data_IF_580079774809
#
_entry.id   IF_580079774809
#
_cell.length_a   1.000
_cell.length_b   1.000
_cell.length_c   1.000
_cell.angle_alpha   90.00
_cell.angle_beta   90.00
_cell.angle_gamma   90.00
#
_symmetry.space_group_name_H-M   'P 1'
#
loop_
_entity.id
_entity.type
_entity.pdbx_description
1 polymer ?
#
# COMPACT_ATOMS: atom_id res chain seq x y z
N UNK A 1 -82.96 -47.17 23.21
CA UNK A 1 -81.56 -46.67 24.28
C UNK A 1 -80.36 -46.99 23.51
N UNK A 2 -79.98 -46.02 22.30
CA UNK A 2 -78.60 -47.01 21.53
C UNK A 2 -78.04 -45.68 21.43
N UNK A 3 -76.74 -45.94 21.90
CA UNK A 3 -75.20 -44.95 21.72
C UNK A 3 -74.98 -44.75 20.45
N UNK A 4 -74.88 -43.75 20.20
CA UNK A 4 -74.07 -43.46 18.90
C UNK A 4 -72.73 -43.01 19.35
N UNK A 5 -71.63 -43.57 19.51
CA UNK A 5 -69.84 -43.42 18.96
C UNK A 5 -70.13 -43.15 17.90
N UNK A 6 -69.38 -41.99 18.03
CA UNK A 6 -68.46 -41.22 16.78
C UNK A 6 -67.13 -41.43 16.71
N UNK A 7 -66.40 -41.42 15.97
CA UNK A 7 -64.86 -42.19 15.56
C UNK A 7 -64.71 -40.28 15.62
N UNK A 8 -63.20 -40.42 16.38
CA UNK A 8 -62.51 -39.18 15.89
C UNK A 8 -61.41 -39.52 14.69
N UNK A 9 -61.87 -38.52 13.96
CA UNK A 9 -60.70 -38.62 12.76
C UNK A 9 -59.07 -37.56 13.60
N UNK A 10 -58.59 -38.61 14.00
CA UNK A 10 -57.11 -37.71 14.04
C UNK A 10 -55.93 -37.77 12.77
N UNK A 11 -55.82 -36.25 12.29
CA UNK A 11 -55.41 -35.64 11.13
C UNK A 11 -53.99 -35.59 11.99
N UNK A 12 -52.96 -36.78 11.24
CA UNK A 12 -51.83 -35.86 11.35
C UNK A 12 -50.76 -35.34 10.45
N UNK A 13 -50.96 -34.08 11.09
CA UNK A 13 -49.71 -33.29 10.61
C UNK A 13 -48.09 -33.73 10.35
N UNK A 14 -47.96 -33.58 9.06
CA UNK A 14 -46.70 -34.13 8.87
C UNK A 14 -45.71 -32.88 8.80
N UNK A 15 -45.24 -32.61 10.00
CA UNK A 15 -44.73 -31.59 9.06
C UNK A 15 -42.96 -31.44 8.47
N UNK A 16 -43.11 -31.13 7.04
CA UNK A 16 -41.64 -31.22 6.90
C UNK A 16 -40.64 -30.52 7.86
N UNK A 17 -39.91 -30.40 7.76
CA UNK A 17 -38.25 -29.45 8.09
C UNK A 17 -37.71 -29.20 6.58
N UNK A 18 -38.30 -28.20 6.66
CA UNK A 18 -37.57 -27.41 5.39
C UNK A 18 -36.47 -27.34 5.74
N UNK A 19 -35.23 -27.98 5.07
CA UNK A 19 -33.89 -27.53 5.06
C UNK A 19 -33.67 -26.48 4.76
N UNK A 20 -33.57 -25.31 4.98
CA UNK A 20 -32.95 -23.96 4.66
C UNK A 20 -31.21 -24.36 4.59
N UNK A 21 -31.23 -24.58 2.80
CA UNK A 21 -29.59 -24.85 2.47
C UNK A 21 -29.51 -23.02 2.64
N UNK A 22 -28.73 -22.66 3.90
CA UNK A 22 -28.55 -21.40 4.00
C UNK A 22 -27.10 -21.44 3.16
N UNK A 23 -26.74 -20.67 2.43
CA UNK A 23 -25.49 -20.27 1.50
C UNK A 23 -24.46 -19.28 2.95
N UNK A 24 -23.96 -20.68 3.63
CA UNK A 24 -23.17 -19.84 4.46
C UNK A 24 -22.03 -19.50 3.74
N UNK A 25 -22.23 -17.96 3.52
CA UNK A 25 -20.87 -17.39 2.96
C UNK A 25 -20.27 -17.93 4.18
N UNK A 26 -19.07 -18.13 4.47
CA UNK A 26 -17.83 -18.24 5.46
C UNK A 26 -17.78 -17.02 5.70
N UNK A 27 -17.55 -16.95 7.00
CA UNK A 27 -17.24 -15.87 7.41
C UNK A 27 -15.65 -15.47 7.05
N UNK A 28 -15.25 -14.41 6.42
CA UNK A 28 -13.86 -14.01 6.40
C UNK A 28 -13.08 -13.91 7.95
N UNK A 29 -11.89 -14.59 7.32
CA UNK A 29 -10.96 -15.41 8.37
C UNK A 29 -10.18 -14.15 9.09
N UNK A 30 -11.03 -12.88 9.65
CA UNK A 30 -10.64 -11.63 10.10
C UNK A 30 -10.76 -12.03 11.58
N UNK A 31 -9.54 -11.74 12.18
CA UNK A 31 -9.23 -12.70 13.30
C UNK A 31 -7.75 -13.39 13.46
N UNK A 32 -6.42 -14.03 12.62
CA UNK A 32 -6.04 -15.02 12.48
C UNK A 32 -4.67 -14.14 13.64
N UNK A 33 -3.68 -14.88 13.68
CA UNK A 33 -2.99 -14.54 14.61
C UNK A 33 -2.36 -14.05 13.12
N UNK A 34 -1.14 -12.77 13.00
CA UNK A 34 -0.22 -12.61 11.99
C UNK A 34 1.02 -13.81 11.80
N UNK A 35 0.88 -13.46 10.94
CA UNK A 35 2.37 -15.02 9.97
C UNK A 35 3.21 -14.39 9.27
N UNK A 36 4.19 -14.36 9.80
CA UNK A 36 5.51 -13.27 9.49
C UNK A 36 6.23 -14.95 8.76
N UNK A 37 6.97 -14.97 7.67
CA UNK A 37 7.78 -15.64 6.79
C UNK A 37 9.22 -15.34 7.00
N UNK A 38 9.37 -13.85 6.20
CA UNK A 38 10.41 -13.54 6.00
C UNK A 38 10.62 -11.84 6.68
N UNK A 39 9.72 -11.37 6.91
CA UNK A 39 9.69 -10.05 7.40
C UNK A 39 10.32 -9.70 8.93
N UNK A 40 11.53 -8.92 9.13
CA UNK A 40 11.98 -8.55 9.98
C UNK A 40 11.60 -7.53 11.34
N UNK A 41 10.78 -7.39 12.19
CA UNK A 41 9.99 -6.08 12.77
C UNK A 41 10.70 -5.48 13.01
N UNK A 42 12.16 -6.24 13.94
CA UNK A 42 13.01 -4.79 14.01
C UNK A 42 14.01 -4.21 13.23
N UNK A 43 14.13 -4.48 12.37
CA UNK A 43 14.17 -3.72 10.89
C UNK A 43 13.43 -2.69 10.23
N UNK A 44 12.68 -2.93 10.71
CA UNK A 44 11.03 -2.21 10.13
C UNK A 44 11.32 -0.89 11.46
N UNK A 45 11.01 -1.22 12.66
CA UNK A 45 11.28 -0.43 13.30
C UNK A 45 12.31 0.37 13.59
N UNK A 46 13.58 0.22 13.06
CA UNK A 46 14.60 0.50 13.21
C UNK A 46 14.57 2.14 11.90
N UNK A 47 13.87 1.50 10.15
CA UNK A 47 13.85 2.26 9.67
C UNK A 47 12.81 3.08 9.96
N UNK A 48 11.47 2.83 10.46
CA UNK A 48 10.42 3.88 11.07
C UNK A 48 10.95 5.15 11.89
N UNK A 49 12.06 4.44 12.95
CA UNK A 49 12.13 5.20 14.08
C UNK A 49 13.68 6.30 13.13
N UNK A 50 14.20 6.24 12.39
CA UNK A 50 15.03 7.04 11.50
C UNK A 50 14.22 8.08 10.80
N UNK A 51 13.26 7.68 9.62
CA UNK A 51 12.43 8.50 9.15
C UNK A 51 11.86 9.48 10.21
N UNK A 52 10.89 8.97 11.46
CA UNK A 52 10.21 9.46 12.04
C UNK A 52 11.01 10.68 13.54
N UNK A 53 12.17 10.22 13.50
CA UNK A 53 13.40 11.07 14.24
C UNK A 53 13.05 12.64 14.35
N UNK A 54 13.43 13.55 15.18
CA UNK A 54 13.37 14.75 15.63
C UNK A 54 14.65 15.39 14.28
N UNK A 55 15.59 14.61 13.89
CA UNK A 55 16.83 14.81 13.08
C UNK A 55 16.21 14.97 12.10
N UNK A 56 14.90 14.59 11.07
CA UNK A 56 14.40 14.68 9.62
C UNK A 56 13.69 15.92 10.00
N UNK A 57 12.83 16.29 10.93
CA UNK A 57 11.84 17.59 11.16
C UNK A 57 10.55 17.68 10.27
N UNK A 58 10.36 16.02 10.46
CA UNK A 58 8.88 15.66 9.39
C UNK A 58 8.98 15.70 8.45
N UNK A 59 10.47 15.66 7.60
CA UNK A 59 10.25 15.43 5.76
C UNK A 59 9.86 16.24 5.28
N UNK A 60 9.02 17.26 5.30
CA UNK A 60 8.42 18.08 4.57
C UNK A 60 9.43 18.10 3.25
N UNK A 61 8.77 18.22 2.12
CA UNK A 61 9.56 18.55 0.69
C UNK A 61 10.02 19.79 0.67
N UNK A 62 11.50 20.22 -0.06
CA UNK A 62 11.98 21.15 -0.02
C UNK A 62 12.68 21.62 1.30
N UNK A 63 12.64 20.72 2.21
CA UNK A 63 12.81 21.02 3.63
C UNK A 63 14.85 20.11 3.65
N UNK A 64 15.36 21.10 4.93
CA UNK A 64 16.39 20.14 5.52
C UNK A 64 16.24 18.87 5.52
N UNK A 65 15.24 18.48 6.23
CA UNK A 65 14.79 17.05 6.75
C UNK A 65 13.93 16.17 5.73
N UNK A 66 14.04 17.05 4.84
CA UNK A 66 13.18 16.24 3.23
C UNK A 66 14.98 15.63 2.68
N UNK A 67 15.78 16.66 2.98
CA UNK A 67 17.51 16.38 2.32
C UNK A 67 18.13 15.02 3.00
N UNK A 68 18.12 15.12 4.43
CA UNK A 68 18.56 14.07 5.17
C UNK A 68 17.63 13.06 5.29
N UNK A 69 16.43 13.02 4.53
CA UNK A 69 15.75 11.64 4.48
C UNK A 69 16.15 10.99 3.32
N UNK A 70 16.05 11.72 2.29
CA UNK A 70 16.54 11.32 0.63
C UNK A 70 18.45 10.80 0.97
N UNK A 71 18.87 11.61 1.36
CA UNK A 71 20.32 10.62 1.93
C UNK A 71 20.17 9.65 2.80
N UNK A 72 19.55 9.20 4.05
CA UNK A 72 19.24 7.88 4.59
C UNK A 72 18.48 7.07 3.61
N UNK A 73 17.69 7.17 2.56
CA UNK A 73 16.93 6.19 1.43
C UNK A 73 17.84 5.97 0.51
N UNK A 74 18.75 7.01 0.26
CA UNK A 74 20.11 6.24 -0.86
C UNK A 74 21.07 5.69 -0.32
N UNK A 75 21.23 5.71 0.93
CA UNK A 75 22.25 4.59 1.35
C UNK A 75 21.62 3.52 1.50
N UNK A 76 20.12 3.38 2.43
CA UNK A 76 19.49 2.49 2.47
C UNK A 76 19.34 1.60 0.80
N UNK A 77 19.24 2.21 -0.29
CA UNK A 77 19.19 1.62 -1.26
C UNK A 77 20.33 1.26 -2.09
N UNK A 78 21.43 1.57 -1.64
CA UNK A 78 22.58 1.36 -1.84
C UNK A 78 23.55 0.17 -0.99
N UNK A 79 23.14 -0.27 -0.05
CA UNK A 79 23.25 -0.82 0.86
C UNK A 79 22.18 -2.57 0.53
N UNK A 80 21.08 -2.25 0.15
CA UNK A 80 20.06 -3.34 -0.63
C UNK A 80 20.82 -3.65 -1.67
N UNK A 81 21.44 -3.04 -2.64
CA UNK A 81 22.28 -2.93 -4.44
C UNK A 81 21.43 -2.94 -5.08
N UNK A 82 20.40 -1.93 -5.04
CA UNK A 82 19.12 -1.66 -6.07
C UNK A 82 20.16 -0.51 -7.47
N UNK A 83 19.77 -0.68 -7.82
CA UNK A 83 20.38 -0.06 -9.23
C UNK A 83 19.33 0.95 -9.95
N UNK A 84 20.25 2.12 -9.98
CA UNK A 84 19.63 3.52 -11.12
C UNK A 84 18.91 3.50 -11.87
N UNK A 85 18.05 3.95 -12.14
CA UNK A 85 16.85 3.66 -13.19
C UNK A 85 17.26 4.11 -14.51
N UNK A 86 18.16 5.09 -14.79
CA UNK A 86 19.38 5.58 -15.47
C UNK A 86 20.17 4.48 -16.36
N UNK A 87 20.16 2.96 -15.63
CA UNK A 87 21.24 2.29 -16.10
C UNK A 87 20.38 1.62 -17.74
N UNK A 88 18.77 1.67 -17.82
CA UNK A 88 18.21 1.04 -18.16
C UNK A 88 17.27 1.98 -19.07
N UNK A 89 17.09 3.43 -18.76
CA UNK A 89 16.20 3.78 -19.17
C UNK A 89 16.39 4.88 -19.93
N UNK A 90 17.91 5.20 -20.90
CA UNK A 90 18.11 6.55 -21.28
C UNK A 90 16.90 7.76 -21.03
N UNK A 91 15.83 7.22 -21.76
CA UNK A 91 14.70 8.80 -22.16
C UNK A 91 14.87 9.55 -21.20
N UNK A 92 14.71 8.98 -19.51
CA UNK A 92 14.62 9.63 -17.99
C UNK A 92 15.65 10.23 -17.66
N UNK A 93 16.82 10.50 -18.62
CA UNK A 93 18.23 10.98 -18.25
C UNK A 93 18.56 12.06 -17.60
N UNK A 94 17.44 13.31 -18.18
CA UNK A 94 16.95 14.38 -18.48
C UNK A 94 16.79 15.20 -16.78
N UNK A 95 15.92 14.15 -16.13
CA UNK A 95 15.38 14.58 -15.15
C UNK A 95 16.20 13.07 -14.01
N UNK A 96 16.77 12.49 -14.06
CA UNK A 96 17.36 11.65 -13.14
C UNK A 96 19.54 11.67 -13.05
N UNK A 97 19.54 11.92 -11.82
CA UNK A 97 21.32 11.45 -11.09
C UNK A 97 20.99 10.36 -10.38
N UNK A 98 21.70 9.64 -10.81
CA UNK A 98 21.37 8.37 -9.40
C UNK A 98 20.55 7.77 -9.08
N UNK A 99 19.72 7.49 -8.15
CA UNK A 99 18.43 7.37 -7.56
C UNK A 99 17.91 8.05 -7.77
N UNK A 100 18.11 9.65 -8.44
CA UNK A 100 17.20 11.05 -7.64
C UNK A 100 16.34 11.28 -9.23
N UNK A 101 14.91 11.48 -8.99
CA UNK A 101 14.20 12.14 -10.23
C UNK A 101 13.63 13.35 -9.75
N UNK A 102 14.00 14.32 -10.29
CA UNK A 102 13.88 16.05 -9.97
C UNK A 102 12.62 16.19 -10.46
N UNK A 103 11.50 16.75 -10.06
CA UNK A 103 10.38 17.35 -10.47
C UNK A 103 10.09 19.12 -9.75
N UNK A 104 9.39 20.02 -10.78
CA UNK A 104 9.41 21.09 -10.22
C UNK A 104 7.55 21.38 -9.90
N UNK A 105 7.42 21.82 -9.23
CA UNK A 105 5.62 21.99 -8.73
C UNK A 105 5.01 23.44 -7.87
N UNK A 106 4.10 23.57 -7.72
CA UNK A 106 3.82 24.85 -6.84
C UNK A 106 3.24 24.46 -5.92
N UNK A 107 3.85 25.02 -4.77
CA UNK A 107 3.00 24.82 -3.61
C UNK A 107 2.54 26.07 -2.91
N UNK A 108 1.46 26.28 -2.92
CA UNK A 108 0.60 27.48 -2.95
C UNK A 108 0.90 28.49 -3.79
N UNK A 109 1.82 29.56 -3.72
CA UNK A 109 2.09 30.39 -4.48
C UNK A 109 3.19 30.63 -5.29
N UNK A 110 4.51 30.02 -4.51
CA UNK A 110 5.78 29.16 -4.54
C UNK A 110 6.01 28.27 -5.60
N UNK A 111 6.99 28.38 -6.18
CA UNK A 111 7.47 27.60 -7.06
C UNK A 111 8.62 26.42 -6.07
N UNK A 112 8.31 25.25 -6.05
CA UNK A 112 9.16 24.38 -5.35
C UNK A 112 9.84 23.00 -6.42
N UNK A 113 10.67 22.42 -5.56
CA UNK A 113 11.44 21.64 -6.07
C UNK A 113 11.40 19.70 -5.29
N UNK A 114 10.62 19.15 -5.78
CA UNK A 114 10.28 17.78 -5.47
C UNK A 114 11.80 16.61 -6.14
N UNK A 115 12.49 15.74 -5.25
CA UNK A 115 13.29 14.53 -5.11
C UNK A 115 12.32 13.22 -5.67
N UNK A 116 11.78 12.53 -5.75
CA UNK A 116 11.55 10.70 -5.76
C UNK A 116 13.29 10.28 -6.01
N UNK A 117 12.94 9.26 -5.13
CA UNK A 117 14.03 8.10 -5.02
C UNK A 117 13.45 6.98 -5.82
N UNK A 118 14.30 6.48 -7.02
CA UNK A 118 14.10 5.52 -7.86
C UNK A 118 15.37 4.47 -7.69
N UNK A 119 15.16 3.21 -7.37
CA UNK A 119 15.83 2.23 -7.87
C UNK A 119 15.02 0.68 -8.01
N UNK A 120 15.89 0.05 -9.22
CA UNK A 120 15.31 -0.87 -9.32
C UNK A 120 16.15 -2.23 -9.07
N UNK A 121 15.66 -3.31 -9.40
CA UNK A 121 16.26 -5.36 -9.03
C UNK A 121 15.31 -5.35 -10.78
N UNK A 122 16.78 -6.09 -11.10
CA UNK A 122 16.26 -7.23 -12.51
C UNK A 122 15.38 -8.38 -11.76
N UNK A 123 14.57 -8.80 -13.05
CA UNK A 123 13.97 -10.48 -12.95
C UNK A 123 14.76 -11.08 -12.81
N UNK A 124 14.68 -12.47 -12.45
CA UNK A 124 15.11 -13.64 -11.90
C UNK A 124 16.05 -13.80 -13.93
N UNK A 125 15.03 -13.61 -14.71
CA UNK A 125 15.30 -13.87 -16.06
C UNK A 125 14.69 -12.70 -17.08
N UNK A 126 15.58 -12.71 -17.86
CA UNK A 126 15.65 -11.40 -19.13
C UNK A 126 13.99 -11.25 -19.12
N UNK A 127 12.76 -10.55 -18.86
CA UNK A 127 11.55 -9.61 -19.66
C UNK A 127 11.73 -8.49 -19.39
N UNK A 128 10.76 -7.72 -20.13
CA UNK A 128 10.25 -6.44 -20.21
C UNK A 128 9.42 -6.19 -19.80
N UNK A 129 8.82 -6.98 -18.95
CA UNK A 129 7.77 -6.45 -17.83
C UNK A 129 8.12 -6.13 -16.24
N UNK A 130 7.54 -5.21 -16.11
CA UNK A 130 7.34 -4.12 -15.07
C UNK A 130 6.95 -4.16 -13.85
N UNK A 131 6.82 -4.00 -12.41
CA UNK A 131 6.10 -3.68 -11.53
C UNK A 131 6.89 -3.20 -10.69
N UNK A 132 5.57 -2.21 -10.10
CA UNK A 132 6.43 -0.87 -9.35
C UNK A 132 5.70 -1.01 -7.62
N UNK A 133 6.76 -0.90 -6.45
CA UNK A 133 6.21 -0.96 -5.79
C UNK A 133 6.20 1.02 -5.38
N UNK A 134 5.52 2.03 -4.61
CA UNK A 134 5.57 3.20 -4.40
C UNK A 134 5.06 3.46 -2.84
N UNK A 135 5.89 3.99 -2.31
CA UNK A 135 5.11 4.86 -0.38
C UNK A 135 5.97 6.24 -0.38
N UNK A 136 5.31 7.22 -0.34
CA UNK A 136 5.88 8.34 -0.33
C UNK A 136 6.90 8.91 1.33
N UNK A 137 7.85 9.29 1.02
CA UNK A 137 8.91 9.43 2.69
C UNK A 137 8.53 11.26 2.84
N UNK A 138 8.24 11.83 2.06
CA UNK A 138 7.98 13.54 2.52
C UNK A 138 6.61 12.83 3.72
N UNK A 139 6.42 14.70 4.77
CA UNK A 139 5.44 14.18 5.69
C UNK A 139 5.06 16.14 5.94
N UNK A 140 4.64 16.52 6.64
CA UNK A 140 4.09 17.71 6.83
C UNK A 140 5.03 18.60 7.26
N UNK A 141 6.22 18.90 7.89
CA UNK A 141 7.44 18.86 8.52
C UNK A 141 7.29 19.49 9.74
N UNK A 142 7.77 20.56 10.22
CA UNK A 142 8.03 21.56 11.41
C UNK A 142 7.22 22.78 10.98
N UNK A 143 5.92 23.06 12.28
CA UNK A 143 4.77 23.85 12.15
C UNK A 143 5.08 24.29 13.40
N UNK A 144 5.66 25.60 13.82
CA UNK A 144 5.21 26.26 15.04
C UNK A 144 5.82 25.36 16.27
N UNK A 145 5.70 25.01 17.24
CA UNK A 145 6.60 24.53 18.42
C UNK A 145 6.76 23.09 18.41
N UNK A 146 6.84 22.92 17.30
CA UNK A 146 7.25 20.97 17.32
C UNK A 146 7.32 20.25 15.93
N UNK A 147 8.04 19.60 15.24
CA UNK A 147 7.86 18.61 14.22
C UNK A 147 6.54 17.54 14.28
N UNK A 148 6.14 16.99 12.85
CA UNK A 148 4.90 15.74 12.93
C UNK A 148 5.70 14.60 12.33
N UNK A 149 6.00 13.78 13.09
CA UNK A 149 6.38 12.84 13.20
C UNK A 149 6.11 11.79 11.73
N UNK A 150 5.11 11.86 11.61
CA UNK A 150 4.75 10.92 10.01
C UNK A 150 4.88 9.35 10.68
N UNK A 151 4.99 8.86 11.36
CA UNK A 151 5.65 7.28 11.82
C UNK A 151 4.56 6.64 10.79
N UNK A 152 3.07 6.10 11.03
CA UNK A 152 2.77 6.01 9.74
C UNK A 152 2.61 6.66 8.85
N UNK A 153 2.03 7.83 8.44
CA UNK A 153 2.33 9.16 7.69
C UNK A 153 3.29 9.40 7.01
N UNK A 154 3.91 8.46 5.89
CA UNK A 154 4.52 7.42 5.76
C UNK A 154 5.87 6.41 5.52
N UNK A 155 6.24 6.71 7.18
CA UNK A 155 7.49 6.20 7.73
C UNK A 155 6.78 4.99 7.25
N UNK A 156 5.92 3.87 7.90
CA UNK A 156 5.68 2.57 7.66
C UNK A 156 5.77 1.96 5.95
N UNK A 157 5.08 2.91 5.41
CA UNK A 157 5.07 2.55 3.62
C UNK A 157 6.39 2.33 3.20
N UNK A 158 7.35 3.07 3.76
CA UNK A 158 8.94 3.32 2.93
C UNK A 158 9.71 2.26 4.15
N UNK A 159 9.56 2.09 4.94
CA UNK A 159 10.35 1.02 5.81
C UNK A 159 9.79 -0.73 5.08
N UNK A 160 8.53 -0.88 4.98
CA UNK A 160 8.03 -2.00 4.40
C UNK A 160 8.27 -2.16 2.55
N UNK A 161 8.57 -1.05 2.10
CA UNK A 161 9.31 -1.04 0.34
C UNK A 161 10.25 -1.45 0.60
N UNK A 162 11.54 -0.89 1.90
CA UNK A 162 12.61 -1.36 1.66
C UNK A 162 12.90 -2.95 2.14
N UNK A 163 11.86 -3.33 3.15
CA UNK A 163 12.16 -4.42 3.40
C UNK A 163 11.99 -5.71 2.33
N UNK A 164 10.79 -5.15 1.33
CA UNK A 164 10.34 -6.03 0.50
C UNK A 164 11.45 -5.76 -0.81
N UNK A 165 12.15 -4.67 -0.97
CA UNK A 165 13.48 -4.47 -1.54
C UNK A 165 14.85 -5.48 -1.39
N UNK A 166 14.79 -5.77 -0.06
CA UNK A 166 15.69 -6.17 0.81
C UNK A 166 15.33 -7.97 0.23
N UNK A 167 14.06 -8.39 0.57
CA UNK A 167 13.40 -10.02 0.12
C UNK A 167 13.83 -9.66 -1.41
N UNK A 168 13.03 -9.05 -2.11
CA UNK A 168 13.59 -9.35 -3.55
C UNK A 168 14.76 -9.48 -3.73
N UNK A 169 15.87 -8.92 -3.35
CA UNK A 169 17.68 -8.86 -3.82
C UNK A 169 17.90 -10.01 -3.43
N UNK A 170 17.29 -10.82 -2.06
CA UNK A 170 18.01 -12.44 -1.83
C UNK A 170 16.99 -13.48 -2.54
N UNK A 171 15.71 -13.06 -3.30
CA UNK A 171 14.89 -13.74 -3.80
C UNK A 171 14.49 -13.28 -5.10
N UNK A 172 15.27 -13.16 -6.05
CA UNK A 172 14.73 -12.13 -7.27
C UNK A 172 13.30 -12.36 -7.74
N UNK A 173 12.50 -11.42 -8.42
CA UNK A 173 11.07 -11.80 -9.07
C UNK A 173 11.18 -12.35 -10.28
N UNK A 174 10.64 -12.67 -11.09
CA UNK A 174 9.80 -12.81 -12.48
C UNK A 174 9.90 -11.83 -13.29
N UNK A 175 9.67 -10.73 -12.97
CA UNK A 175 9.40 -9.11 -13.27
C UNK A 175 10.51 -8.49 -12.53
N UNK A 176 11.09 -7.17 -13.86
CA UNK A 176 11.50 -6.16 -12.83
C UNK A 176 10.71 -5.64 -11.95
N UNK A 177 11.33 -5.26 -10.93
CA UNK A 177 10.86 -4.49 -9.79
C UNK A 177 11.54 -2.51 -9.54
N UNK A 178 10.53 -1.97 -9.95
CA UNK A 178 10.93 -0.42 -9.33
C UNK A 178 10.07 -0.18 -8.07
N UNK A 179 11.21 0.16 -7.23
CA UNK A 179 10.98 0.87 -6.10
C UNK A 179 11.24 2.15 -6.06
N UNK A 180 10.31 3.06 -5.67
CA UNK A 180 10.09 4.67 -5.62
C UNK A 180 9.32 4.90 -4.17
N UNK A 181 10.56 5.93 -3.87
CA UNK A 181 10.12 6.34 -2.43
C UNK A 181 10.04 8.02 -2.99
N UNK A 182 8.76 8.53 -3.32
CA UNK A 182 8.19 9.56 -3.42
C UNK A 182 8.21 10.64 -2.81
N UNK A 183 8.31 12.02 -3.50
CA UNK A 183 8.19 12.91 -2.94
C UNK A 183 7.13 14.04 -2.91
N UNK A 184 6.54 15.49 -1.74
CA UNK A 184 5.63 15.80 -2.50
C UNK A 184 4.12 15.51 -2.64
N UNK A 185 3.86 14.11 -1.67
CA UNK A 185 2.69 13.71 -2.06
C UNK A 185 2.01 14.40 -1.16
N UNK A 186 2.06 14.84 -0.23
CA UNK A 186 1.31 15.60 0.96
C UNK A 186 0.82 16.81 0.40
N UNK A 187 1.45 18.03 -0.20
CA UNK A 187 0.71 18.60 -0.96
C UNK A 187 0.38 18.64 -2.08
N UNK A 188 -0.01 17.05 -2.85
CA UNK A 188 -0.67 17.36 -3.59
C UNK A 188 -0.11 16.30 -5.10
N UNK A 189 0.29 14.98 -4.30
CA UNK A 189 0.64 14.35 -4.84
C UNK A 189 1.65 14.43 -6.39
N UNK A 190 2.39 15.54 -6.12
CA UNK A 190 2.80 16.02 -7.83
C UNK A 190 4.42 14.65 -7.59
N UNK A 191 4.91 14.28 -6.69
CA UNK A 191 6.01 13.61 -6.89
C UNK A 191 5.35 12.46 -8.20
N UNK A 192 4.59 11.68 -7.73
CA UNK A 192 4.23 10.56 -8.72
C UNK A 192 2.98 10.92 -9.60
N UNK A 193 2.71 12.01 -9.91
CA UNK A 193 2.52 12.68 -11.15
C UNK A 193 3.54 12.99 -12.08
N UNK A 194 4.75 13.50 -11.44
CA UNK A 194 5.61 14.02 -11.96
C UNK A 194 6.22 12.58 -13.19
N UNK A 195 6.81 11.36 -11.86
CA UNK A 195 7.15 10.17 -12.47
C UNK A 195 6.11 9.45 -13.89
N UNK A 196 4.88 9.72 -13.12
CA UNK A 196 4.02 9.19 -14.13
C UNK A 196 3.66 9.48 -15.76
N UNK A 197 3.60 11.01 -15.62
CA UNK A 197 4.18 11.41 -17.01
C UNK A 197 5.54 11.48 -17.57
N UNK A 198 6.47 11.41 -16.67
CA UNK A 198 7.81 11.03 -17.21
C UNK A 198 7.89 9.54 -18.04
N UNK A 199 7.20 8.62 -17.02
CA UNK A 199 6.94 7.26 -17.53
C UNK A 199 6.10 6.94 -18.43
N UNK A 200 5.50 7.92 -19.19
CA UNK A 200 4.48 7.99 -20.38
C UNK A 200 5.22 8.49 -21.73
N UNK A 201 5.63 9.78 -21.56
CA UNK A 201 6.58 10.59 -22.26
C UNK A 201 7.74 9.95 -23.06
N UNK A 202 8.21 8.64 -22.18
CA UNK A 202 9.12 7.93 -22.07
C UNK A 202 8.67 6.49 -23.20
N UNK A 203 7.34 6.52 -23.29
CA UNK A 203 7.26 4.88 -23.84
C UNK A 203 6.68 3.84 -22.72
N UNK A 204 7.92 4.04 -21.65
CA UNK A 204 7.75 3.01 -20.22
C UNK A 204 6.48 2.03 -20.00
N UNK A 205 5.34 3.34 -19.56
CA UNK A 205 4.36 2.95 -19.75
C UNK A 205 4.07 1.98 -19.41
N UNK A 206 3.75 1.43 -20.64
CA UNK A 206 3.62 0.41 -21.68
C UNK A 206 3.82 -1.03 -21.02
N UNK A 207 4.96 -1.13 -20.06
CA UNK A 207 5.72 -2.07 -19.76
C UNK A 207 5.40 -2.50 -18.07
N UNK A 208 4.29 -1.48 -17.61
CA UNK A 208 4.27 -1.52 -15.83
C UNK A 208 3.07 -2.13 -16.13
N UNK A 209 2.71 -3.86 -15.28
CA UNK A 209 1.86 -4.20 -15.08
C UNK A 209 1.26 -4.22 -13.92
N UNK A 210 1.78 -3.49 -13.08
CA UNK A 210 0.72 -3.19 -12.08
C UNK A 210 2.23 -2.49 -11.14
N UNK A 211 1.19 -1.40 -10.66
CA UNK A 211 1.71 -0.65 -9.19
C UNK A 211 1.13 -1.09 -7.92
N UNK A 212 1.82 -0.95 -7.09
CA UNK A 212 1.75 -1.13 -5.76
C UNK A 212 1.95 -0.16 -4.77
N UNK A 213 0.75 0.69 -4.44
CA UNK A 213 1.24 1.60 -2.87
C UNK A 213 1.00 1.25 -1.64
N UNK A 214 1.76 1.88 -0.81
CA UNK A 214 2.08 1.14 0.49
C UNK A 214 1.76 2.61 1.17
N UNK A 215 0.51 2.71 2.06
CA UNK A 215 0.22 4.52 2.39
C UNK A 215 -0.33 3.98 3.74
N UNK A 216 -0.03 4.43 4.73
CA UNK A 216 -0.33 4.13 6.23
C UNK A 216 -0.73 2.53 6.45
N UNK A 217 0.55 1.89 6.90
CA UNK A 217 -0.11 0.30 6.76
C UNK A 217 0.87 -0.29 8.28
N UNK A 218 0.23 0.83 9.34
CA UNK A 218 1.18 0.57 10.26
C UNK A 218 0.11 0.94 11.86
N UNK A 219 -0.82 0.84 11.63
CA UNK A 219 -1.95 1.16 12.41
C UNK A 219 -3.41 0.81 12.40
N UNK A 220 -3.76 -0.71 12.12
CA UNK A 220 -4.72 -1.33 12.07
C UNK A 220 -6.10 -0.95 13.09
N UNK A 221 -6.99 -0.28 12.93
CA UNK A 221 -8.17 0.18 13.99
C UNK A 221 -8.96 -1.47 13.99
N UNK A 222 -9.83 -0.41 14.20
CA UNK A 222 -11.52 -1.72 14.52
C UNK A 222 -12.27 -1.51 13.36
N UNK A 223 -12.36 -2.87 12.36
CA UNK A 223 -11.72 -4.17 12.78
C UNK A 223 -10.44 -4.00 12.47
N UNK A 224 -9.09 -4.73 12.91
CA UNK A 224 -8.35 -5.24 12.53
C UNK A 224 -8.06 -5.95 11.47
N UNK A 225 -7.64 -4.99 10.53
CA UNK A 225 -7.56 -5.03 8.64
C UNK A 225 -6.87 -4.34 8.30
N UNK A 226 -5.70 -4.30 6.98
CA UNK A 226 -5.84 -3.43 5.77
C UNK A 226 -6.57 -3.37 4.79
N UNK A 227 -6.21 -2.76 4.32
CA UNK A 227 -7.69 -1.91 3.07
C UNK A 227 -6.82 -2.18 1.98
N UNK A 228 -7.98 -2.98 0.91
CA UNK A 228 -6.56 -3.12 -0.71
C UNK A 228 -7.56 -2.52 -1.45
N UNK A 229 -7.12 -1.58 -1.79
CA UNK A 229 -8.03 -0.38 -2.75
C UNK A 229 -7.78 -1.32 -3.99
N UNK A 230 -8.40 -0.79 -5.18
CA UNK A 230 -8.11 -1.06 -6.97
C UNK A 230 -8.81 -2.44 -6.71
N UNK A 231 -9.79 -3.33 -6.06
CA UNK A 231 -9.95 -4.34 -6.19
C UNK A 231 -11.14 -4.60 -7.49
N UNK A 232 -11.84 -3.79 -7.93
CA UNK A 232 -12.78 -3.28 -8.80
C UNK A 232 -12.21 -3.70 -10.33
N UNK A 233 -10.77 -3.42 -10.55
CA UNK A 233 -10.44 -3.83 -11.71
C UNK A 233 -9.38 -5.13 -11.91
N UNK A 234 -9.46 -6.04 -10.80
CA UNK A 234 -8.67 -7.03 -10.98
C UNK A 234 -10.14 -8.81 -11.29
N UNK A 235 -10.47 -9.34 -12.36
CA UNK A 235 -10.75 -10.06 -11.59
C UNK A 235 -10.95 -11.75 -11.12
N UNK A 236 -9.63 -11.57 -10.75
CA UNK A 236 -9.17 -12.48 -9.41
C UNK A 236 -9.48 -12.02 -8.35
N UNK A 237 -9.53 -10.66 -7.85
CA UNK A 237 -9.16 -9.99 -6.65
C UNK A 237 -10.12 -10.80 -5.37
N UNK A 238 -10.28 -11.69 -5.32
CA UNK A 238 -11.17 -12.34 -4.33
C UNK A 238 -10.14 -13.78 -4.13
N UNK A 239 -9.70 -14.14 -5.35
CA UNK A 239 -8.49 -15.56 -5.00
C UNK A 239 -6.78 -15.21 -4.30
N UNK A 240 -6.76 -14.06 -4.94
CA UNK A 240 -5.75 -13.54 -4.54
C UNK A 240 -5.16 -12.84 -3.22
N UNK A 241 -6.34 -12.25 -3.11
CA UNK A 241 -6.88 -11.79 -1.56
C UNK A 241 -7.01 -12.52 -0.47
N UNK A 242 -7.72 -14.00 -1.26
CA UNK A 242 -7.80 -15.04 0.11
C UNK A 242 -6.09 -15.62 0.43
N UNK A 243 -5.63 -15.93 -0.75
CA UNK A 243 -4.67 -16.28 -0.54
C UNK A 243 -3.73 -15.34 -0.20
N UNK A 244 -3.31 -14.32 0.08
CA UNK A 244 -2.74 -13.41 1.30
C UNK A 244 -2.90 -13.67 2.00
N UNK A 245 -4.05 -13.61 2.87
CA UNK A 245 -4.97 -13.63 3.94
C UNK A 245 -4.61 -15.10 4.76
N UNK A 246 -4.40 -16.02 4.07
CA UNK A 246 -3.88 -17.24 4.50
C UNK A 246 -2.74 -17.61 4.51
N UNK A 247 -1.42 -16.48 3.86
CA UNK A 247 -0.20 -16.50 4.35
C UNK A 247 0.18 -16.19 4.96
N UNK A 248 -0.81 -14.98 5.63
CA UNK A 248 -0.10 -13.87 6.58
C UNK A 248 -0.95 -13.41 7.53
N UNK A 249 -2.10 -14.17 7.98
CA UNK A 249 -2.58 -14.17 8.78
C UNK A 249 -3.64 -12.49 8.83
N UNK A 250 -3.35 -11.76 7.59
CA UNK A 250 -3.71 -10.29 7.84
C UNK A 250 -5.60 -10.47 7.54
N UNK A 251 -6.31 -9.91 8.25
CA UNK A 251 -7.71 -9.66 7.20
C UNK A 251 -7.45 -8.42 6.07
N UNK A 252 -7.99 -8.65 5.45
CA UNK A 252 -7.53 -7.82 4.09
C UNK A 252 -9.12 -7.37 3.21
N UNK A 253 -9.34 -6.44 3.68
CA UNK A 253 -10.52 -5.88 3.33
C UNK A 253 -10.59 -4.67 1.68
N UNK A 254 -11.58 -5.20 0.98
CA UNK A 254 -11.47 -5.15 -0.33
C UNK A 254 -11.53 -3.11 -0.33
N UNK A 255 -11.99 -2.53 0.04
CA UNK A 255 -12.45 -1.06 0.37
C UNK A 255 -12.44 -0.53 1.80
N UNK A 256 -12.08 0.76 1.82
CA UNK A 256 -11.93 1.33 2.90
C UNK A 256 -13.48 1.86 3.49
N UNK A 257 -13.47 1.95 4.73
CA UNK A 257 -15.41 2.09 5.19
C UNK A 257 -16.04 3.33 4.78
N UNK A 258 -17.00 3.25 4.24
CA UNK A 258 -17.38 4.10 3.85
C UNK A 258 -18.08 4.97 4.87
N UNK A 259 -17.66 6.26 5.66
CA UNK A 259 -18.68 6.66 6.96
C UNK A 259 -20.34 7.21 6.50
N UNK A 260 -20.71 6.55 7.59
CA UNK A 260 -22.24 6.88 7.61
C UNK A 260 -22.82 8.13 8.24
N UNK A 261 -23.72 9.02 7.87
CA UNK A 261 -23.98 10.18 8.02
C UNK A 261 -23.62 11.59 6.83
N UNK A 262 -24.17 11.96 7.17
CA UNK A 262 -24.30 13.64 6.22
C UNK A 262 -23.20 14.74 6.30
N UNK A 263 -22.95 14.47 7.65
CA UNK A 263 -22.06 15.20 8.42
C UNK A 263 -20.75 15.16 8.51
N UNK A 264 -19.88 13.90 8.19
CA UNK A 264 -18.82 13.09 7.73
C UNK A 264 -18.47 13.80 6.50
N UNK A 265 -16.90 14.33 6.25
CA UNK A 265 -16.06 14.70 5.12
C UNK A 265 -16.11 13.29 4.79
N UNK A 266 -16.47 12.96 3.78
CA UNK A 266 -15.75 11.59 2.78
C UNK A 266 -14.55 11.70 2.16
N UNK A 267 -13.44 10.88 2.70
CA UNK A 267 -12.36 10.70 1.81
C UNK A 267 -12.78 10.33 0.13
N UNK A 268 -11.97 10.72 -0.84
CA UNK A 268 -12.20 9.83 -1.98
C UNK A 268 -11.15 8.86 -1.94
N UNK A 269 -10.97 7.73 -1.56
CA UNK A 269 -9.95 6.77 -1.45
C UNK A 269 -9.13 6.41 -2.85
N UNK A 270 -10.17 6.50 -3.80
CA UNK A 270 -9.43 6.45 -5.80
C UNK A 270 -8.49 7.90 -5.49
N UNK A 271 -8.50 9.15 -4.72
CA UNK A 271 -7.75 10.23 -4.91
C UNK A 271 -6.77 10.28 -3.76
N UNK A 272 -6.54 9.43 -3.02
CA UNK A 272 -6.08 9.63 -1.57
C UNK A 272 -5.12 9.58 -1.17
N UNK A 273 -3.99 9.20 -2.52
CA UNK A 273 -2.72 8.85 -2.41
C UNK A 273 -2.13 8.55 -3.67
N UNK A 274 -0.87 8.12 -3.76
CA UNK A 274 0.65 8.06 -4.71
C UNK A 274 -0.19 7.31 -6.11
N UNK A 275 -1.05 6.00 -5.96
CA UNK A 275 -1.85 5.23 -6.82
C UNK A 275 -2.63 6.07 -8.05
N UNK A 276 -3.49 6.93 -7.33
CA UNK A 276 -4.01 8.47 -8.03
C UNK A 276 -3.63 8.46 -9.58
N UNK A 277 -2.35 8.82 -9.79
CA UNK A 277 -1.79 8.74 -11.41
C UNK A 277 -1.53 7.94 -11.89
N UNK A 278 -1.18 6.94 -11.12
CA UNK A 278 -1.16 5.31 -12.38
C UNK A 278 -2.64 5.07 -12.04
N UNK A 279 -3.59 5.40 -11.76
CA UNK A 279 -4.72 5.04 -12.38
C UNK A 279 -5.24 6.07 -13.48
N UNK A 280 -5.14 7.48 -13.63
CA UNK A 280 -5.17 8.09 -14.54
C UNK A 280 -4.70 7.86 -15.95
N UNK A 281 -3.41 7.43 -15.90
CA UNK A 281 -2.62 6.83 -16.84
C UNK A 281 -2.85 5.24 -17.73
N UNK A 282 -3.73 4.58 -16.78
CA UNK A 282 -4.69 3.28 -16.99
C UNK A 282 -3.59 2.31 -16.98
N UNK A 283 -2.83 2.92 -15.76
CA UNK A 283 -1.54 1.63 -15.65
C UNK A 283 -2.31 0.86 -14.45
N UNK A 284 -2.37 -0.53 -14.21
CA UNK A 284 -2.97 -1.17 -13.15
C UNK A 284 -2.63 -1.38 -11.59
N UNK A 285 -3.45 -0.74 -10.86
CA UNK A 285 -2.89 -0.57 -9.59
C UNK A 285 -3.20 -1.38 -8.27
N UNK A 286 -2.47 -1.19 -6.98
CA UNK A 286 -3.19 -2.26 -5.84
C UNK A 286 -3.06 -0.33 -4.93
N UNK A 287 -3.44 -0.61 -3.81
CA UNK A 287 -3.58 -0.06 -2.44
C UNK A 287 -3.47 -0.41 -1.42
N UNK A 288 -2.24 -0.61 -0.63
CA UNK A 288 -2.66 -0.44 0.71
C UNK A 288 -2.60 0.15 1.54
N UNK A 289 -3.90 0.24 2.68
CA UNK A 289 -3.74 1.55 3.55
C UNK A 289 -4.67 1.43 4.84
N UNK A 290 -4.41 1.81 6.00
CA UNK A 290 -5.26 1.96 7.24
C UNK A 290 -6.35 3.40 7.15
N UNK A 291 -7.55 3.05 7.37
CA UNK A 291 -8.02 4.64 7.81
C UNK A 291 -7.50 5.61 8.44
N UNK A 292 -7.54 7.02 8.28
CA UNK A 292 -6.88 7.90 9.39
C UNK A 292 -7.60 7.49 11.02
N UNK A 293 -6.84 7.61 11.58
CA UNK A 293 -6.53 7.28 13.16
C UNK A 293 -6.79 8.69 13.77
N UNK A 294 -6.85 8.95 14.86
CA UNK A 294 -6.60 10.21 15.76
C UNK A 294 -5.53 10.70 15.79
N UNK A 295 -4.80 9.92 15.51
CA UNK A 295 -3.09 10.71 15.34
C UNK A 295 -2.77 11.08 13.92
N UNK A 296 -3.42 10.43 12.96
CA UNK A 296 -3.04 11.22 11.76
C UNK A 296 -2.76 12.79 11.53
N UNK A 297 -1.55 12.84 10.96
CA UNK A 297 -1.68 14.54 10.50
C UNK A 297 -1.19 15.42 11.99
N UNK A 298 -1.00 14.62 13.38
CA UNK A 298 -0.72 15.19 14.36
C UNK A 298 0.81 14.61 14.89
N UNK A 299 1.55 15.17 15.92
CA UNK A 299 2.56 15.15 16.68
C UNK A 299 2.83 13.99 17.22
N UNK A 300 2.10 13.31 17.41
CA UNK A 300 1.53 11.76 18.15
C UNK A 300 1.39 10.75 17.44
N UNK A 301 1.65 11.13 15.53
CA UNK A 301 1.87 10.19 14.51
C UNK A 301 3.22 9.61 15.38
N UNK A 302 3.89 8.56 15.89
CA UNK A 302 5.18 8.21 16.10
C UNK A 302 5.20 7.03 16.01
N UNK A 303 6.65 6.48 16.39
CA UNK A 303 7.05 5.03 15.77
C UNK A 303 6.73 3.88 17.08
N UNK A 304 6.34 4.53 18.07
CA UNK A 304 5.83 3.37 19.26
C UNK A 304 4.20 3.10 19.42
N UNK A 305 4.18 3.83 18.49
CA UNK A 305 2.31 3.36 18.53
C UNK A 305 1.97 2.19 17.37
N UNK A 306 3.24 2.37 16.00
CA UNK A 306 2.94 1.19 15.59
C UNK A 306 2.61 -0.27 15.87
N UNK A 307 2.00 -1.35 14.99
CA UNK A 307 2.23 -2.93 14.83
C UNK A 307 3.25 -2.85 14.40
N UNK A 308 4.27 -3.74 14.21
CA UNK A 308 5.39 -3.66 13.54
C UNK A 308 5.34 -5.21 12.90
N UNK A 309 4.99 -6.31 13.83
CA UNK A 309 3.90 -7.49 13.24
C UNK A 309 2.86 -7.08 11.93
N UNK A 310 2.30 -6.24 12.03
CA UNK A 310 0.84 -5.82 11.31
C UNK A 310 2.13 -5.23 9.56
N UNK A 311 2.88 -4.41 10.03
CA UNK A 311 3.96 -3.73 9.14
C UNK A 311 4.24 -5.16 7.93
N UNK A 312 4.92 -5.76 8.72
CA UNK A 312 5.64 -7.37 8.56
C UNK A 312 4.74 -8.02 7.58
N UNK A 313 3.84 -7.85 7.89
CA UNK A 313 2.49 -9.00 6.90
C UNK A 313 2.08 -7.99 6.51
N UNK A 314 1.45 -6.90 6.41
CA UNK A 314 1.48 -6.02 4.80
C UNK A 314 2.52 -6.46 3.79
N UNK A 315 4.02 -6.25 4.37
CA UNK A 315 5.03 -5.99 3.57
C UNK A 315 5.31 -7.35 2.63
N UNK A 316 4.44 -9.10 3.08
CA UNK A 316 5.03 -10.03 2.82
C UNK A 316 3.74 -10.27 1.74
N UNK A 317 2.42 -9.86 2.08
CA UNK A 317 1.59 -9.47 1.19
C UNK A 317 1.69 -9.04 -0.26
N UNK A 318 2.52 -7.49 -0.33
CA UNK A 318 2.40 -6.70 -0.98
C UNK A 318 3.68 -7.30 -1.85
N UNK A 319 4.43 -8.10 -1.50
CA UNK A 319 5.50 -8.86 -1.87
C UNK A 319 4.78 -10.24 -2.77
N UNK A 320 4.15 -10.67 -1.97
CA UNK A 320 3.35 -11.80 -2.82
C UNK A 320 2.43 -11.32 -4.28
N UNK A 321 1.64 -9.91 -4.32
CA UNK A 321 1.19 -9.71 -5.35
C UNK A 321 2.12 -9.04 -5.86
N UNK A 322 3.35 -8.47 -6.31
CA UNK A 322 4.37 -8.33 -6.67
C UNK A 322 5.09 -9.59 -8.00
N UNK A 323 4.58 -10.78 -7.33
CA UNK A 323 5.20 -11.86 -7.87
C UNK A 323 3.86 -12.51 -8.29
N UNK A 324 2.80 -12.22 -8.07
CA UNK A 324 1.29 -12.49 -9.20
C UNK A 324 2.33 -13.33 -10.28
N UNK A 325 1.47 -14.35 -11.11
CA UNK A 325 1.17 -14.26 -12.69
C UNK A 325 0.49 -13.01 -13.33
N UNK A 326 0.67 -12.45 -13.99
CA UNK A 326 0.15 -11.19 -15.07
C UNK A 326 -0.94 -11.77 -15.34
N UNK A 327 -1.63 -13.20 -15.73
CA UNK A 327 -2.98 -13.81 -15.63
C UNK A 327 -3.66 -13.35 -14.40
N UNK A 328 -3.25 -13.39 -13.45
CA UNK A 328 -4.56 -13.26 -12.45
C UNK A 328 -4.58 -11.77 -11.78
N UNK A 329 -3.94 -10.81 -12.43
CA UNK A 329 -3.83 -9.26 -12.48
C UNK A 329 -4.34 -9.02 -13.82
N UNK A 330 -5.46 -9.67 -14.52
CA UNK A 330 -5.89 -9.38 -15.57
C UNK A 330 -7.22 -8.39 -15.22
N UNK A 331 -7.36 -7.37 -15.64
CA UNK A 331 -8.80 -6.41 -15.80
C UNK A 331 -10.12 -7.44 -15.67
N UNK A 332 -11.15 -6.55 -15.21
CA UNK A 332 -12.32 -7.40 -15.47
C UNK A 332 -13.27 -6.55 -16.71
#
# INVERSE_FOLDING_TARGET
MTLFIRPQMWVLLLILPALAAGCSSSPERCGAEILLSWAETKQLQQDVEVLASPRLQGRRSGTQGATLSREYLTERFEQIGLQPLTSVFPPLAETLSGFQHSFNYVDGFADARGINLLGWLPAAQPTTEWRLLIAHYDHLGDRGPGFYPGADDNASGVAALLAIARRVKQAPSRYNLLFIASDAEEPGLYGSKALVSALQQSGFAEHISLAVNLDMIGRPGLPYAIYLEGSRYFRHYDDFSAALMAGTGLCIRPSHPRPIGRSVQRTDWLRASDHYPFHQAGIPWLYFGVPAHAQYHTRDDTADRLDYPFIGAVAEAAEQLLRLPTKQLQNR
#
